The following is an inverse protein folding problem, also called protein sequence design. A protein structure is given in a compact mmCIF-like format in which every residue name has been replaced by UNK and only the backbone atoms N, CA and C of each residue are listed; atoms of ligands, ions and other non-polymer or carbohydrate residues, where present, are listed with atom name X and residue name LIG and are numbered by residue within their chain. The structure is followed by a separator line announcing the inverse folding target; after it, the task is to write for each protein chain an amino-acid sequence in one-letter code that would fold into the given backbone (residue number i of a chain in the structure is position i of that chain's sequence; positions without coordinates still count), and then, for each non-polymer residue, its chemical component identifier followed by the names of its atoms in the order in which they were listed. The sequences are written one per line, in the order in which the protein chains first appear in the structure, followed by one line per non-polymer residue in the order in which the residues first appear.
data_IF_291298803816
#
_entry.id   IF_291298803816
#
_cell.length_a   1.000
_cell.length_b   1.000
_cell.length_c   1.000
_cell.angle_alpha   90.00
_cell.angle_beta   90.00
_cell.angle_gamma   90.00
#
_symmetry.space_group_name_H-M   'P 1'
#
loop_
_entity.id
_entity.type
_entity.pdbx_description
1 polymer ?
#
# COMPACT_ATOMS: atom_id res chain seq x y z
N UNK A 1 16.32 3.33 5.19
CA UNK A 1 15.20 3.14 4.88
C UNK A 1 14.68 3.62 3.52
N UNK A 2 14.10 2.52 2.91
CA UNK A 2 13.58 2.89 1.30
C UNK A 2 12.48 3.87 1.79
N UNK A 3 12.41 4.47 0.87
CA UNK A 3 10.79 5.42 1.48
C UNK A 3 9.56 4.65 0.45
N UNK A 4 8.40 4.81 0.90
CA UNK A 4 7.48 3.86 0.24
C UNK A 4 6.90 4.18 -1.44
N UNK A 5 7.33 5.79 -2.02
CA UNK A 5 7.80 5.85 -3.23
C UNK A 5 8.98 5.23 -3.70
N UNK A 6 10.38 4.90 -3.41
CA UNK A 6 11.31 3.82 -4.05
C UNK A 6 10.77 2.66 -4.18
N UNK A 7 10.00 2.10 -2.79
CA UNK A 7 9.18 0.77 -2.52
C UNK A 7 8.84 0.62 -4.26
N UNK A 8 7.84 1.33 -4.30
CA UNK A 8 6.35 0.81 -5.01
C UNK A 8 7.19 0.58 -6.34
N UNK A 9 7.81 2.07 -7.26
CA UNK A 9 8.47 2.32 -8.20
C UNK A 9 9.32 1.38 -8.48
N UNK A 10 10.05 0.43 -7.43
CA UNK A 10 10.58 -0.72 -7.61
C UNK A 10 10.28 -2.37 -7.69
N UNK A 11 8.54 -2.11 -6.91
CA UNK A 11 8.31 -3.26 -6.64
C UNK A 11 7.46 -3.26 -8.46
N UNK A 12 7.12 -2.37 -8.79
CA UNK A 12 6.23 -1.93 -10.16
C UNK A 12 7.33 -2.43 -11.42
N UNK A 13 8.02 -2.13 -11.32
CA UNK A 13 9.47 -2.40 -12.15
C UNK A 13 9.61 -4.08 -11.98
N UNK A 14 9.95 -4.49 -10.94
CA UNK A 14 10.22 -6.37 -11.30
C UNK A 14 8.87 -6.94 -11.69
N UNK A 15 7.39 -6.61 -11.63
CA UNK A 15 6.61 -6.90 -11.62
C UNK A 15 6.10 -6.93 -13.34
N UNK A 16 6.50 -5.89 -13.85
CA UNK A 16 6.60 -5.24 -14.87
C UNK A 16 7.18 -6.41 -15.97
N UNK A 17 8.57 -6.93 -15.40
CA UNK A 17 9.52 -7.94 -15.90
C UNK A 17 8.38 -9.49 -15.71
N UNK A 18 8.10 -9.13 -14.98
CA UNK A 18 7.69 -10.81 -15.05
C UNK A 18 5.92 -11.10 -14.92
N UNK A 19 5.27 -10.11 -14.95
CA UNK A 19 4.10 -10.35 -15.26
C UNK A 19 3.22 -10.16 -16.66
N UNK A 20 2.23 -10.23 -17.13
CA UNK A 20 1.51 -10.32 -18.56
C UNK A 20 1.03 -8.96 -18.38
N UNK A 21 0.89 -8.54 -19.75
CA UNK A 21 0.52 -6.94 -19.72
C UNK A 21 -0.58 -6.84 -18.87
N UNK A 22 -1.56 -7.36 -18.94
CA UNK A 22 -3.10 -7.17 -17.80
C UNK A 22 -2.76 -7.29 -16.86
N UNK A 23 -2.03 -8.20 -16.36
CA UNK A 23 -2.06 -8.25 -14.88
C UNK A 23 -1.25 -7.37 -14.26
N UNK A 24 -0.38 -6.57 -15.26
CA UNK A 24 0.37 -5.72 -14.67
C UNK A 24 0.18 -4.31 -14.43
N UNK A 25 -0.97 -4.20 -15.83
CA UNK A 25 -1.80 -2.88 -15.97
C UNK A 25 -2.58 -3.10 -14.30
N UNK A 26 -3.45 -4.32 -14.16
CA UNK A 26 -4.28 -4.53 -13.07
C UNK A 26 -3.58 -4.07 -11.39
N UNK A 27 -2.17 -4.74 -11.62
CA UNK A 27 -0.66 -4.07 -10.58
C UNK A 27 -0.89 -2.19 -10.13
N UNK A 28 -0.45 -1.60 -11.34
CA UNK A 28 -0.21 -0.36 -11.43
C UNK A 28 -1.23 0.53 -10.83
N UNK A 29 -2.58 0.15 -11.47
CA UNK A 29 -3.91 0.78 -11.16
C UNK A 29 -4.25 0.79 -10.04
N UNK A 30 -3.80 -0.43 -9.11
CA UNK A 30 -3.96 -0.48 -7.69
C UNK A 30 -2.60 0.25 -6.73
N UNK A 31 -1.95 0.44 -7.37
CA UNK A 31 -0.70 0.85 -6.72
C UNK A 31 -0.79 2.34 -7.06
N UNK A 32 -1.19 2.92 -8.03
CA UNK A 32 -1.30 4.45 -8.24
C UNK A 32 -2.60 4.76 -7.04
N UNK A 33 -3.59 3.90 -7.15
CA UNK A 33 -5.51 4.73 -6.61
C UNK A 33 -4.45 4.30 -5.23
N UNK A 34 -4.10 3.54 -4.43
CA UNK A 34 -3.23 3.45 -3.40
C UNK A 34 -2.46 4.84 -2.85
N UNK A 35 -1.46 5.08 -3.95
CA UNK A 35 -0.48 6.25 -3.79
C UNK A 35 -1.74 7.66 -3.51
N UNK A 36 -2.36 7.53 -4.25
CA UNK A 36 -3.96 8.65 -4.06
C UNK A 36 -4.82 8.70 -3.03
N UNK A 37 -4.85 7.52 -2.35
CA UNK A 37 -5.83 7.15 -1.09
C UNK A 37 -4.46 7.82 0.12
N UNK A 38 -3.44 7.16 -0.09
CA UNK A 38 -2.27 7.91 1.02
C UNK A 38 -1.83 9.17 1.64
N UNK A 39 -2.07 9.93 0.23
CA UNK A 39 -1.56 11.50 0.42
C UNK A 39 -2.92 12.04 0.54
N UNK A 40 -4.46 11.33 0.71
CA UNK A 40 -5.60 12.42 1.22
C UNK A 40 -6.01 11.78 3.01
N UNK A 41 -5.17 10.63 3.07
CA UNK A 41 -6.07 10.02 4.34
C UNK A 41 -4.42 8.95 4.94
N UNK A 42 -3.48 9.19 4.89
CA UNK A 42 -2.84 8.48 5.13
C UNK A 42 -2.37 9.00 6.90
N UNK A 43 -2.47 10.19 6.80
CA UNK A 43 -2.05 11.18 7.94
C UNK A 43 -3.14 10.74 9.38
N UNK A 44 -4.13 10.12 9.36
CA UNK A 44 -5.49 9.70 10.28
C UNK A 44 -4.52 8.57 10.49
N UNK A 45 -4.13 7.82 9.96
CA UNK A 45 -3.18 6.48 10.45
C UNK A 45 -1.97 6.47 10.89
N UNK A 46 -1.64 7.47 11.37
CA UNK A 46 0.16 7.85 12.00
C UNK A 46 -0.02 7.58 13.62
N UNK A 47 0.81 6.98 13.59
CA UNK A 47 1.41 7.12 15.30
C UNK A 47 1.51 9.10 15.85
N UNK A 48 1.45 9.00 16.63
CA UNK A 48 1.40 10.82 17.08
C UNK A 48 2.73 11.18 16.84
N UNK A 49 3.79 10.02 17.16
CA UNK A 49 5.19 10.48 16.90
C UNK A 49 5.60 11.34 14.93
N UNK A 50 5.29 10.10 14.75
CA UNK A 50 4.86 9.83 12.77
C UNK A 50 3.45 10.70 12.11
N UNK A 51 2.79 11.75 13.05
CA UNK A 51 2.27 12.69 12.95
C UNK A 51 2.69 14.08 12.97
N UNK A 52 3.81 14.39 13.71
CA UNK A 52 4.75 15.24 14.20
C UNK A 52 5.63 15.45 12.98
N UNK A 53 6.14 14.09 12.44
CA UNK A 53 7.12 13.88 11.05
C UNK A 53 6.40 14.49 9.65
N UNK A 54 4.91 14.25 9.86
CA UNK A 54 4.11 14.76 8.73
C UNK A 54 4.34 16.11 8.67
N UNK A 55 3.48 16.49 9.76
CA UNK A 55 3.45 18.07 9.79
C UNK A 55 4.69 19.13 9.69
N UNK A 56 5.70 18.13 10.06
CA UNK A 56 7.35 18.98 9.37
C UNK A 56 7.77 18.49 8.31
N UNK A 57 6.96 18.09 7.35
CA UNK A 57 7.09 17.83 5.89
C UNK A 57 7.67 18.57 5.02
N UNK A 58 8.56 18.62 4.25
CA UNK A 58 8.43 19.60 2.96
C UNK A 58 7.61 20.19 2.50
N UNK A 59 7.24 21.02 1.76
CA UNK A 59 5.90 21.01 1.27
C UNK A 59 6.17 20.52 -0.42
N UNK A 60 7.48 20.56 -0.84
CA UNK A 60 7.34 19.63 -1.63
C UNK A 60 7.43 18.38 -2.00
N UNK A 61 7.29 17.58 -0.56
CA UNK A 61 7.53 16.16 -0.04
C UNK A 61 6.07 15.73 -0.22
N UNK A 62 5.69 14.80 -0.65
CA UNK A 62 4.34 13.71 -0.52
C UNK A 62 4.89 12.50 0.76
N UNK A 63 3.62 12.40 1.17
CA UNK A 63 3.62 11.29 2.16
C UNK A 63 4.61 10.21 1.73
N UNK A 64 4.82 9.63 0.45
CA UNK A 64 5.52 8.50 0.44
C UNK A 64 6.95 8.99 0.06
N UNK A 65 7.16 9.96 0.10
CA UNK A 65 8.89 9.98 -0.41
C UNK A 65 9.19 10.68 1.40
N UNK A 66 8.62 10.29 2.71
CA UNK A 66 9.14 10.67 3.51
C UNK A 66 8.98 9.40 4.80
N UNK A 67 8.01 8.31 4.25
CA UNK A 67 8.05 7.31 5.44
C UNK A 67 8.06 6.17 4.70
N UNK A 68 8.53 5.25 5.07
CA UNK A 68 8.54 3.48 4.54
C UNK A 68 7.45 2.46 4.73
N UNK A 69 7.58 1.72 4.00
CA UNK A 69 6.34 0.19 3.82
C UNK A 69 5.82 0.32 5.45
N UNK A 70 6.75 0.61 6.95
CA UNK A 70 6.69 0.17 8.07
C UNK A 70 5.08 1.25 8.55
N UNK A 71 5.30 2.46 7.89
CA UNK A 71 4.09 3.30 8.03
C UNK A 71 2.68 2.97 7.59
N UNK A 72 2.77 2.03 6.65
CA UNK A 72 1.24 1.66 5.64
C UNK A 72 0.66 0.22 7.44
N UNK A 73 -0.48 0.87 7.53
CA UNK A 73 -1.05 0.29 8.83
C UNK A 73 -2.10 -0.43 8.57
N UNK A 74 -2.29 -1.95 9.03
CA UNK A 74 -3.92 -2.58 8.67
C UNK A 74 -5.07 -1.95 8.74
N UNK A 75 -5.18 -0.47 9.56
CA UNK A 75 -6.49 0.18 9.20
C UNK A 75 -6.23 1.08 8.40
N UNK A 76 -5.40 1.64 8.02
CA UNK A 76 -5.21 2.42 6.88
C UNK A 76 -5.61 1.26 5.20
N UNK A 77 -5.21 0.19 5.52
CA UNK A 77 -5.24 -0.32 4.48
C UNK A 77 -6.66 -1.05 4.39
N UNK A 78 -6.98 -1.33 5.66
CA UNK A 78 -8.89 -1.73 5.81
C UNK A 78 -10.15 -0.53 4.88
N UNK A 79 -9.36 0.74 5.43
CA UNK A 79 -10.09 1.89 4.78
C UNK A 79 -10.02 1.73 3.57
N UNK A 80 -8.78 1.58 3.21
CA UNK A 80 -8.55 1.89 1.49
C UNK A 80 -9.26 0.64 0.72
N UNK A 81 -9.51 -0.27 1.15
CA UNK A 81 -10.36 -1.88 0.74
C UNK A 81 -12.21 -1.76 0.93
N UNK A 82 -12.47 -0.73 1.97
CA UNK A 82 -13.66 -1.28 2.20
C UNK A 82 -14.88 -0.13 1.70
N UNK A 83 -13.43 1.51 2.14
CA UNK A 83 -14.70 2.67 1.73
C UNK A 83 -13.94 3.31 0.60
N UNK A 84 -12.62 3.40 0.60
CA UNK A 84 -11.90 4.49 -0.29
C UNK A 84 -12.32 3.83 -1.82
N UNK A 85 -12.11 2.40 -1.89
CA UNK A 85 -12.38 1.46 -3.18
C UNK A 85 -13.87 1.77 -3.96
N UNK A 86 -14.50 1.64 -2.87
CA UNK A 86 -15.79 1.54 -3.03
C UNK A 86 -16.51 3.12 -3.42
N UNK A 87 -15.79 4.00 -2.72
CA UNK A 87 -16.26 5.08 -3.10
C UNK A 87 -15.91 6.14 -4.51
N UNK A 88 -14.96 5.13 -5.34
CA UNK A 88 -14.47 5.37 -6.48
C UNK A 88 -14.87 5.10 -7.46
N UNK A 89 -16.19 4.17 -7.40
CA UNK A 89 -16.48 3.26 -8.00
C UNK A 89 -16.05 1.54 -8.15
N UNK A 90 -15.61 0.83 -7.14
CA UNK A 90 -14.66 -0.28 -7.27
C UNK A 90 -15.58 -1.42 -6.78
N UNK A 91 -15.42 -2.44 -7.42
CA UNK A 91 -16.71 -3.74 -7.42
C UNK A 91 -15.84 -4.54 -6.35
N UNK A 92 -16.73 -5.36 -5.84
CA UNK A 92 -16.18 -6.36 -5.37
C UNK A 92 -15.00 -7.11 -5.75
N UNK A 93 -14.76 -7.52 -7.12
CA UNK A 93 -13.90 -7.90 -7.72
C UNK A 93 -12.73 -6.87 -7.80
N UNK A 94 -12.66 -5.91 -7.94
CA UNK A 94 -11.82 -4.76 -7.87
C UNK A 94 -10.66 -5.05 -6.52
N UNK A 95 -11.85 -4.92 -5.53
CA UNK A 95 -11.24 -5.15 -3.56
C UNK A 95 -10.47 -6.57 -4.11
N UNK A 96 -11.04 -7.61 -4.06
CA UNK A 96 -10.05 -8.55 -4.62
C UNK A 96 -8.79 -8.36 -4.95
N UNK A 97 -8.83 -8.07 -6.43
CA UNK A 97 -7.14 -7.56 -6.93
C UNK A 97 -6.70 -6.48 -6.71
N UNK A 98 -7.02 -5.59 -5.21
CA UNK A 98 -6.26 -4.86 -4.83
C UNK A 98 -5.59 -5.48 -3.51
N UNK A 99 -6.74 -5.98 -2.61
CA UNK A 99 -5.95 -6.85 -1.62
C UNK A 99 -4.78 -8.49 -2.16
N UNK A 100 -4.95 -8.65 -3.42
CA UNK A 100 -4.03 -9.23 -3.73
C UNK A 100 -2.57 -8.47 -3.80
N UNK A 101 -2.74 -8.01 -4.73
CA UNK A 101 -1.70 -6.68 -4.90
C UNK A 101 -0.80 -6.41 -3.75
N UNK A 102 -1.37 -5.34 -3.16
CA UNK A 102 -0.71 -4.92 -1.78
C UNK A 102 -0.61 -6.10 -1.33
N UNK A 103 -0.56 -7.18 -0.70
CA UNK A 103 -0.30 -8.72 -0.10
C UNK A 103 1.30 -8.92 -1.30
N UNK A 104 1.12 -8.99 -2.20
CA UNK A 104 2.18 -9.43 -3.33
C UNK A 104 3.40 -7.99 -2.80
N UNK A 105 2.90 -6.66 -2.72
CA UNK A 105 3.98 -5.66 -2.41
C UNK A 105 4.40 -6.09 -1.05
N UNK A 106 3.33 -6.73 0.28
CA UNK A 106 4.04 -6.58 1.28
C UNK A 106 4.90 -8.54 1.72
N UNK A 107 4.67 -9.39 0.58
CA UNK A 107 5.78 -10.02 0.54
C UNK A 107 6.60 -10.00 0.34
N UNK A 108 7.25 -8.89 -1.01
CA UNK A 108 7.92 -8.24 -1.92
C UNK A 108 8.89 -7.58 -0.48
N UNK A 109 8.16 -6.33 -0.13
CA UNK A 109 9.11 -5.12 1.00
C UNK A 109 9.69 -6.38 2.26
N UNK A 110 8.92 -7.32 2.66
CA UNK A 110 9.43 -8.47 3.15
C UNK A 110 10.83 -9.72 3.15
N UNK A 111 10.45 -9.62 1.87
CA UNK A 111 11.77 -10.32 1.24
C UNK A 111 12.80 -9.39 1.06
N UNK A 112 12.92 -8.40 0.78
CA UNK A 112 13.58 -7.23 0.89
C UNK A 112 14.24 -6.87 2.39
N UNK A 113 13.90 -7.16 3.36
CA UNK A 113 14.27 -7.02 4.49
C UNK A 113 13.81 -5.11 4.79
N UNK A 114 12.86 -4.68 4.18
CA UNK A 114 12.42 -3.27 4.16
C UNK A 114 11.14 -3.14 5.41
N UNK A 115 10.46 -4.36 6.40
CA UNK A 115 9.12 -4.31 7.00
C UNK A 115 9.65 -5.44 8.01
N UNK A 116 9.72 -5.01 9.41
CA UNK A 116 9.88 -5.89 10.22
C UNK A 116 8.63 -7.09 10.17
N UNK A 117 8.85 -8.14 10.69
CA UNK A 117 8.46 -9.15 10.16
C UNK A 117 6.90 -9.27 10.99
N UNK A 118 6.57 -8.65 12.41
CA UNK A 118 5.73 -8.74 12.97
C UNK A 118 4.59 -8.02 12.57
N UNK A 119 4.81 -6.31 11.38
CA UNK A 119 4.38 -5.83 10.91
C UNK A 119 3.81 -6.43 9.61
N UNK A 120 4.58 -6.87 9.37
CA UNK A 120 4.32 -7.83 7.74
C UNK A 120 3.03 -8.80 8.33
N UNK A 121 3.68 -9.71 9.45
CA UNK A 121 2.50 -10.30 9.51
C UNK A 121 1.00 -10.19 10.17
N UNK A 122 1.04 -8.76 10.32
CA UNK A 122 -0.36 -7.82 10.52
C UNK A 122 -0.74 -8.03 9.46
N UNK A 123 -0.49 -7.13 8.65
CA UNK A 123 -1.11 -6.36 7.36
C UNK A 123 -1.50 -7.88 6.16
N UNK A 124 -0.53 -8.94 6.37
CA UNK A 124 -0.49 -10.03 5.21
C UNK A 124 -1.96 -10.76 6.00
N UNK A 125 -2.36 -10.52 7.46
CA UNK A 125 -3.17 -11.41 7.78
C UNK A 125 -4.81 -11.26 7.56
N UNK A 126 -4.53 -9.46 7.39
CA UNK A 126 -6.01 -8.59 7.09
C UNK A 126 -5.83 -8.99 5.62
N UNK A 127 -5.12 -8.76 4.94
CA UNK A 127 -5.04 -9.23 3.24
C UNK A 127 -5.69 -10.29 2.66
N UNK A 128 -5.22 -11.82 3.46
CA UNK A 128 -5.53 -12.47 3.37
C UNK A 128 -6.64 -13.23 3.63
N UNK A 129 -7.23 -12.05 4.38
CA UNK A 129 -8.81 -12.44 4.72
C UNK A 129 -9.84 -11.85 3.49
N UNK A 130 -9.86 -10.65 3.12
CA UNK A 130 -10.22 -10.19 2.03
C UNK A 130 -10.22 -10.73 0.84
N UNK A 131 -9.09 -11.64 0.87
CA UNK A 131 -8.63 -12.83 -0.62
C UNK A 131 -9.57 -14.11 -0.16
N UNK A 132 -9.78 -14.44 0.76
CA UNK A 132 -11.05 -15.24 0.86
C UNK A 132 -12.34 -15.25 0.59
N UNK A 133 -12.75 -13.71 1.05
CA UNK A 133 -13.99 -13.01 0.51
C UNK A 133 -14.35 -12.31 -0.64
N UNK A 134 -13.54 -12.15 -1.20
CA UNK A 134 -13.91 -11.69 -2.99
C UNK A 134 -13.30 -12.45 -3.95
#
# INVERSE_FOLDING_TARGET
MITINEAFRTFLSEQEACLKPDAFMDCEDVILLYEEFLELNAEDYLSDEDRALCTARPEDKSYFDVFGPEQLSPDGIMDFLEDYVVEVGGGKKFIGTAAKVLQSFFEWVREKGYIEEKAFETNNELLANYRKRH
#
